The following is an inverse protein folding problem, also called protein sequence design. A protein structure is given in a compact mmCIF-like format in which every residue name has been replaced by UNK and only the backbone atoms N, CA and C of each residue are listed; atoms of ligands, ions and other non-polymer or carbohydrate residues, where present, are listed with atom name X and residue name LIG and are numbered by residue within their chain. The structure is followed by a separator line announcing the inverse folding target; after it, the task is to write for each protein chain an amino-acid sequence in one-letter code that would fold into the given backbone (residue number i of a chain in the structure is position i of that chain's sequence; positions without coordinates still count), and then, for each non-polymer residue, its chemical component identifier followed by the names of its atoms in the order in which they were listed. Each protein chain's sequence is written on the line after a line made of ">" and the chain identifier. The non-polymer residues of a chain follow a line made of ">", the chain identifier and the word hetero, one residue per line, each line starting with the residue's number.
data_IF_238281847155
#
_entry.id   IF_238281847155
#
_cell.length_a   1.000
_cell.length_b   1.000
_cell.length_c   1.000
_cell.angle_alpha   90.00
_cell.angle_beta   90.00
_cell.angle_gamma   90.00
#
_symmetry.space_group_name_H-M   'P 1'
#
loop_
_entity.id
_entity.type
_entity.pdbx_description
1 polymer ?
#
# COMPACT_ATOMS: atom_id res chain seq x y z
N UNK A 1 -5.23 26.01 38.28
CA UNK A 1 -5.57 24.42 38.97
C UNK A 1 -5.31 24.37 37.13
N UNK A 2 -5.34 23.79 36.11
CA UNK A 2 -5.22 23.60 34.92
C UNK A 2 -3.99 23.96 34.47
N UNK A 3 -3.49 25.06 34.70
CA UNK A 3 -2.11 25.45 34.46
C UNK A 3 -1.35 24.65 35.35
N UNK A 4 -1.31 24.37 36.58
CA UNK A 4 -0.24 24.19 37.42
C UNK A 4 -0.10 22.45 37.59
N UNK A 5 -1.36 21.90 36.70
CA UNK A 5 -1.52 20.17 35.90
C UNK A 5 -0.55 20.17 34.90
N UNK A 6 -0.70 21.19 33.82
CA UNK A 6 0.47 21.02 32.74
C UNK A 6 1.87 20.77 33.04
N UNK A 7 1.88 22.23 33.94
CA UNK A 7 3.41 22.30 34.87
C UNK A 7 3.81 20.62 35.14
N UNK A 8 3.14 20.05 36.24
CA UNK A 8 3.63 18.89 36.53
C UNK A 8 3.87 18.08 35.90
N UNK A 9 2.62 17.69 34.57
CA UNK A 9 2.88 16.83 33.71
C UNK A 9 4.21 17.06 33.10
N UNK A 10 4.68 18.44 32.65
CA UNK A 10 5.75 18.77 32.04
C UNK A 10 6.77 18.19 32.84
N UNK A 11 6.86 18.53 34.22
CA UNK A 11 8.32 18.25 35.06
C UNK A 11 7.91 16.34 34.98
N UNK A 12 6.94 15.97 35.00
CA UNK A 12 6.92 14.60 34.89
C UNK A 12 8.20 14.12 33.64
N UNK A 13 7.73 13.98 32.58
CA UNK A 13 8.10 14.11 30.95
C UNK A 13 9.46 14.56 31.01
N UNK A 14 9.73 15.68 31.75
CA UNK A 14 10.63 15.70 31.69
C UNK A 14 12.32 14.83 32.17
N UNK A 15 11.53 14.47 33.73
CA UNK A 15 12.03 13.47 34.99
C UNK A 15 12.43 12.25 34.23
N UNK A 16 11.42 11.65 33.39
CA UNK A 16 11.44 10.52 32.69
C UNK A 16 12.61 10.28 31.43
N UNK A 17 12.85 11.35 30.50
CA UNK A 17 14.08 11.58 30.22
C UNK A 17 15.16 11.85 30.66
N UNK A 18 15.26 11.28 32.22
CA UNK A 18 16.32 11.33 32.62
C UNK A 18 17.09 13.05 33.00
N UNK A 19 16.78 13.79 33.08
CA UNK A 19 17.29 15.38 32.61
C UNK A 19 17.77 15.77 34.20
N UNK A 20 18.97 16.26 34.40
CA UNK A 20 19.55 16.83 35.54
C UNK A 20 18.38 18.13 36.18
N UNK A 21 18.25 17.84 37.68
CA UNK A 21 16.93 18.92 38.08
C UNK A 21 17.68 20.65 37.78
N UNK A 22 18.83 20.99 37.76
CA UNK A 22 18.85 21.94 37.63
C UNK A 22 18.32 22.58 35.91
N UNK A 23 18.19 21.42 34.94
CA UNK A 23 18.21 21.84 33.61
C UNK A 23 16.59 21.83 33.78
N UNK A 24 15.88 21.00 34.37
CA UNK A 24 14.74 21.59 34.54
C UNK A 24 14.20 22.29 35.14
N UNK A 25 14.97 23.13 36.37
CA UNK A 25 14.31 24.25 37.04
C UNK A 25 14.77 25.34 36.03
N UNK A 26 15.79 25.38 34.90
CA UNK A 26 16.22 26.09 34.20
C UNK A 26 14.63 26.43 33.28
N UNK A 27 14.77 25.31 32.57
CA UNK A 27 13.40 25.06 31.69
C UNK A 27 11.85 25.61 32.17
N UNK A 28 12.19 25.80 33.31
CA UNK A 28 10.53 25.96 33.69
C UNK A 28 10.55 27.24 34.26
N UNK A 29 11.23 28.07 35.09
CA UNK A 29 11.58 29.06 35.52
C UNK A 29 12.31 30.35 34.70
N UNK A 30 12.91 29.98 33.68
CA UNK A 30 13.82 31.29 33.38
C UNK A 30 13.42 31.13 31.94
N UNK A 31 13.39 29.39 31.57
CA UNK A 31 12.90 29.53 29.53
C UNK A 31 11.36 29.74 29.33
N UNK A 32 10.44 29.54 30.60
CA UNK A 32 9.12 29.78 31.04
C UNK A 32 8.18 28.91 29.96
N UNK A 33 8.98 27.64 30.11
CA UNK A 33 8.19 26.47 29.94
C UNK A 33 7.35 25.37 30.66
N UNK A 34 5.95 25.78 30.53
CA UNK A 34 5.25 25.30 31.18
C UNK A 34 4.34 23.82 30.74
N UNK A 35 4.62 23.54 29.65
CA UNK A 35 3.55 22.65 28.95
C UNK A 35 5.00 21.78 28.17
N UNK A 36 4.31 20.70 27.74
CA UNK A 36 4.68 19.73 26.66
C UNK A 36 4.46 20.60 25.27
N UNK A 37 3.58 21.48 24.94
CA UNK A 37 3.47 21.92 23.48
C UNK A 37 4.45 22.40 23.78
N UNK A 38 4.83 23.91 24.18
CA UNK A 38 5.71 24.93 24.56
C UNK A 38 7.52 24.43 23.64
N UNK A 39 7.83 23.33 24.79
CA UNK A 39 8.63 23.11 24.52
C UNK A 39 8.98 22.37 22.61
N UNK A 40 8.15 21.50 22.77
CA UNK A 40 7.98 20.73 21.39
C UNK A 40 8.14 21.79 20.09
N UNK A 41 7.38 22.93 20.65
CA UNK A 41 7.68 24.38 19.48
C UNK A 41 8.29 25.23 19.83
N UNK A 42 9.15 25.41 20.72
CA UNK A 42 10.34 26.21 20.86
C UNK A 42 11.39 26.25 20.48
N UNK A 43 11.91 24.84 19.93
CA UNK A 43 12.60 24.88 18.59
C UNK A 43 12.18 24.93 16.93
N UNK A 44 12.87 25.19 15.98
CA UNK A 44 12.05 24.75 14.33
C UNK A 44 12.96 23.21 14.50
N UNK A 45 12.62 23.02 13.14
CA UNK A 45 13.10 21.46 12.79
C UNK A 45 14.60 20.89 12.37
N UNK A 46 14.98 22.63 11.92
CA UNK A 46 16.37 22.27 11.40
C UNK A 46 17.68 22.95 12.48
N UNK A 47 17.00 23.96 13.58
CA UNK A 47 17.90 24.24 14.71
C UNK A 47 17.57 23.44 15.67
N UNK A 48 16.94 22.85 16.35
CA UNK A 48 16.83 22.33 17.55
C UNK A 48 18.06 21.66 18.25
N UNK A 49 19.02 20.94 17.30
CA UNK A 49 19.90 20.04 17.34
C UNK A 49 21.32 21.56 18.36
N UNK A 50 21.06 22.46 17.75
CA UNK A 50 22.03 23.84 18.16
C UNK A 50 21.34 24.15 18.82
N UNK A 51 20.03 25.03 18.99
CA UNK A 51 19.03 25.43 19.90
C UNK A 51 19.13 24.71 20.95
N UNK A 52 18.83 23.30 21.47
CA UNK A 52 18.83 23.13 22.57
C UNK A 52 20.19 23.16 23.55
N UNK A 53 21.36 22.99 22.76
CA UNK A 53 22.88 23.31 23.24
C UNK A 53 22.80 24.63 23.73
N UNK A 54 22.58 25.80 22.59
CA UNK A 54 23.00 27.37 23.23
C UNK A 54 22.04 27.66 24.00
N UNK A 55 20.50 27.65 24.10
CA UNK A 55 19.96 28.17 24.62
C UNK A 55 19.81 27.41 25.89
N UNK A 56 19.74 26.31 26.24
CA UNK A 56 19.33 25.55 27.61
C UNK A 56 20.68 25.18 28.17
N UNK A 57 21.49 23.74 27.75
CA UNK A 57 22.71 23.61 28.31
C UNK A 57 23.62 24.27 28.87
N UNK A 58 23.80 25.36 27.87
CA UNK A 58 25.09 26.88 27.42
C UNK A 58 24.50 27.82 28.86
N UNK A 59 23.10 27.54 29.31
CA UNK A 59 23.00 28.21 30.76
C UNK A 59 22.70 27.65 31.90
N UNK A 60 23.40 26.25 31.68
CA UNK A 60 23.30 25.72 33.22
C UNK A 60 24.99 25.09 33.23
N UNK A 61 24.70 24.17 34.93
CA UNK A 61 26.35 24.03 34.85
C UNK A 61 26.66 22.63 34.28
N UNK A 62 25.93 22.51 33.33
CA UNK A 62 26.09 21.32 32.08
C UNK A 62 26.74 21.70 30.72
N UNK A 63 27.00 22.48 30.48
CA UNK A 63 27.57 23.05 29.22
C UNK A 63 27.84 22.12 28.36
N UNK A 64 29.08 21.51 29.12
CA UNK A 64 30.16 20.88 28.39
C UNK A 64 29.77 19.03 28.05
N UNK A 65 28.20 18.79 29.28
CA UNK A 65 28.01 17.67 29.51
C UNK A 65 27.07 16.97 27.99
N UNK A 66 27.89 16.01 27.38
CA UNK A 66 27.43 15.39 25.83
C UNK A 66 26.30 14.59 26.41
N UNK A 67 26.00 14.09 27.73
CA UNK A 67 24.94 13.31 27.79
C UNK A 67 23.70 13.69 28.65
N UNK A 68 23.59 14.93 28.81
CA UNK A 68 22.44 15.86 28.79
C UNK A 68 22.05 16.31 27.55
N UNK A 69 23.18 16.87 27.08
CA UNK A 69 22.54 17.40 25.21
C UNK A 69 21.81 16.25 24.51
N UNK A 70 22.24 15.09 25.10
CA UNK A 70 21.54 13.87 24.15
C UNK A 70 20.23 13.62 24.84
N UNK A 71 20.56 13.64 26.05
CA UNK A 71 18.98 13.24 26.69
C UNK A 71 18.16 14.08 26.40
N UNK A 72 18.74 15.44 26.38
CA UNK A 72 17.34 16.52 25.65
C UNK A 72 16.82 16.71 24.41
N UNK A 73 17.60 16.37 23.35
CA UNK A 73 17.61 16.44 22.28
C UNK A 73 16.12 14.84 21.68
N UNK A 74 16.79 13.95 22.80
CA UNK A 74 15.09 12.88 23.08
C UNK A 74 14.50 13.18 23.26
N UNK A 75 14.36 13.99 24.58
CA UNK A 75 13.46 14.58 25.16
C UNK A 75 12.34 15.61 24.24
N UNK A 76 13.18 16.44 23.41
CA UNK A 76 12.21 17.23 22.15
C UNK A 76 11.59 16.26 21.23
N UNK A 77 11.95 14.95 20.63
CA UNK A 77 11.91 14.40 19.49
C UNK A 77 10.65 13.59 20.14
N UNK A 78 10.89 13.39 21.50
CA UNK A 78 10.02 12.84 22.11
C UNK A 78 8.56 13.34 22.35
N UNK A 79 8.86 15.60 22.57
CA UNK A 79 7.57 15.58 23.39
C UNK A 79 6.36 15.86 21.61
N UNK A 80 7.72 16.22 20.61
CA UNK A 80 7.42 16.54 19.49
C UNK A 80 5.87 15.21 19.41
N UNK A 81 6.26 14.14 19.20
CA UNK A 81 5.74 13.23 18.76
C UNK A 81 4.38 13.12 19.45
N UNK A 82 4.80 13.29 21.26
CA UNK A 82 3.71 13.30 22.20
C UNK A 82 2.72 14.57 21.86
N UNK A 83 2.57 15.19 21.05
CA UNK A 83 2.00 16.71 20.99
C UNK A 83 1.61 16.38 19.29
N UNK A 84 2.24 15.77 18.18
CA UNK A 84 1.39 15.13 17.13
C UNK A 84 0.02 14.05 17.40
N UNK A 85 0.70 13.31 18.44
CA UNK A 85 -0.25 12.31 18.94
C UNK A 85 -1.40 12.73 19.50
N UNK A 86 -1.18 14.27 20.52
CA UNK A 86 -2.22 14.38 20.90
C UNK A 86 -3.11 15.58 19.80
N UNK A 87 -2.74 16.12 19.08
CA UNK A 87 -3.60 16.64 18.31
C UNK A 87 -4.18 15.75 17.11
N UNK A 88 -3.33 14.21 16.40
CA UNK A 88 -4.66 13.55 16.40
C UNK A 88 -5.20 12.82 16.83
N UNK A 89 -4.97 12.54 18.23
CA UNK A 89 -6.12 12.19 18.94
C UNK A 89 -7.41 12.77 19.22
N UNK A 90 -7.19 14.13 19.58
CA UNK A 90 -8.09 15.09 19.43
C UNK A 90 -8.90 15.13 18.55
N UNK A 91 -8.94 14.85 16.93
CA UNK A 91 -9.26 14.77 15.98
C UNK A 91 -9.96 13.24 16.17
N UNK A 92 -9.49 12.12 16.83
CA UNK A 92 -10.21 11.14 17.52
C UNK A 92 -11.37 11.11 18.27
N UNK A 93 -12.21 12.19 19.19
CA UNK A 93 -12.96 12.36 19.81
C UNK A 93 -14.06 12.52 19.22
N UNK A 94 -14.15 13.05 17.57
CA UNK A 94 -15.11 12.83 16.84
C UNK A 94 -15.66 11.31 16.26
N UNK A 95 -16.21 10.42 17.01
CA UNK A 95 -16.47 9.50 16.70
C UNK A 95 -18.04 9.39 15.65
N UNK A 96 -18.68 11.28 15.88
CA UNK A 96 -18.98 11.41 14.74
C UNK A 96 -18.66 11.63 13.40
N UNK A 97 -17.43 12.27 13.67
CA UNK A 97 -16.79 12.50 12.59
C UNK A 97 -17.26 11.35 11.12
N UNK A 98 -16.85 10.25 11.20
CA UNK A 98 -17.21 9.25 10.17
C UNK A 98 -18.32 9.08 9.75
N UNK A 99 -19.12 9.24 10.05
CA UNK A 99 -20.42 9.64 9.83
C UNK A 99 -21.39 11.10 9.09
N UNK A 100 -20.61 11.65 9.25
CA UNK A 100 -20.47 13.42 9.15
C UNK A 100 -20.94 13.43 7.00
N UNK A 101 -21.77 14.40 6.92
CA UNK A 101 -21.69 14.48 5.50
C UNK A 101 -20.44 15.08 4.72
N UNK A 102 -19.97 15.02 3.69
CA UNK A 102 -19.25 15.49 2.89
C UNK A 102 -19.50 16.91 2.57
N UNK A 103 -18.43 17.60 2.40
CA UNK A 103 -19.35 18.75 1.03
C UNK A 103 -19.36 17.87 -0.25
N UNK A 104 -20.31 18.58 -0.41
CA UNK A 104 -20.80 18.08 -2.33
C UNK A 104 -19.46 18.26 -3.07
N UNK A 105 -18.80 18.98 -2.65
CA UNK A 105 -17.68 19.61 -3.92
C UNK A 105 -16.74 18.78 -3.79
N UNK A 106 -16.50 18.57 -2.44
CA UNK A 106 -15.33 17.18 -1.96
C UNK A 106 -15.51 15.96 -2.48
N UNK A 107 -16.95 15.38 -2.68
CA UNK A 107 -17.71 14.36 -3.25
C UNK A 107 -17.26 14.14 -4.93
N UNK A 108 -18.46 15.18 -5.13
CA UNK A 108 -17.59 15.73 -6.90
C UNK A 108 -16.47 15.24 -7.23
N UNK A 109 -15.52 16.05 -6.43
CA UNK A 109 -14.07 16.02 -7.06
C UNK A 109 -13.89 14.55 -7.12
N UNK A 110 -14.00 13.57 -5.84
CA UNK A 110 -13.65 12.10 -5.65
C UNK A 110 -14.17 11.29 -6.21
N UNK A 111 -15.23 11.52 -6.92
CA UNK A 111 -15.96 10.46 -8.09
C UNK A 111 -15.48 10.93 -9.66
N UNK A 112 -14.86 11.84 -9.31
CA UNK A 112 -14.28 12.03 -10.78
C UNK A 112 -12.97 11.77 -10.76
N UNK A 113 -11.89 11.77 -10.05
CA UNK A 113 -10.78 11.24 -9.54
C UNK A 113 -10.41 9.73 -9.50
N UNK A 114 -11.88 9.01 -8.68
CA UNK A 114 -12.01 7.44 -9.16
C UNK A 114 -12.35 7.34 -9.85
N UNK A 115 -13.16 7.84 -10.90
CA UNK A 115 -13.91 8.00 -12.39
C UNK A 115 -12.55 7.87 -13.17
N UNK A 116 -11.66 8.95 -13.18
CA UNK A 116 -10.33 9.08 -14.03
C UNK A 116 -9.51 8.06 -13.39
N UNK A 117 -9.14 7.34 -12.49
CA UNK A 117 -8.21 6.23 -11.78
C UNK A 117 -8.46 5.04 -12.90
N UNK A 118 -9.86 4.37 -12.57
CA UNK A 118 -10.61 3.16 -12.36
C UNK A 118 -11.12 2.81 -14.17
N UNK A 119 -11.79 4.05 -14.49
CA UNK A 119 -12.90 4.03 -15.43
C UNK A 119 -14.07 3.64 -15.31
N UNK A 120 -14.24 3.21 -14.04
CA UNK A 120 -15.73 3.15 -13.32
C UNK A 120 -16.43 3.80 -12.82
N UNK A 121 -17.66 4.58 -13.32
CA UNK A 121 -18.65 4.90 -12.70
C UNK A 121 -19.94 4.06 -12.47
N UNK A 122 -20.06 4.07 -10.63
CA UNK A 122 -21.34 3.82 -10.24
C UNK A 122 -22.82 4.26 -10.64
N UNK A 123 -23.52 3.41 -10.74
CA UNK A 123 -24.89 3.33 -11.19
C UNK A 123 -25.57 4.34 -9.91
N UNK A 124 -26.53 5.30 -9.66
CA UNK A 124 -27.21 5.75 -8.56
C UNK A 124 -27.50 4.31 -7.76
N UNK A 125 -27.99 2.98 -8.26
CA UNK A 125 -28.50 2.08 -7.88
C UNK A 125 -27.54 1.46 -6.90
N UNK A 126 -26.67 1.37 -7.52
CA UNK A 126 -25.36 0.77 -6.53
C UNK A 126 -24.34 1.41 -6.08
N UNK A 127 -24.58 2.57 -5.94
CA UNK A 127 -23.90 3.37 -5.20
C UNK A 127 -23.94 2.97 -3.56
N UNK A 128 -22.93 2.69 -2.38
CA UNK A 128 -23.10 2.77 -1.50
C UNK A 128 -23.73 3.95 -0.52
N UNK A 129 -23.79 3.64 0.36
CA UNK A 129 -24.86 4.51 1.56
C UNK A 129 -23.49 5.28 1.77
N UNK A 130 -24.41 6.94 2.22
CA UNK A 130 -23.60 7.86 2.20
C UNK A 130 -22.38 8.10 2.98
N UNK A 131 -23.33 7.01 4.43
CA UNK A 131 -22.46 7.01 5.28
C UNK A 131 -20.91 6.24 5.58
N UNK A 132 -21.17 5.23 4.52
CA UNK A 132 -19.91 3.90 4.04
C UNK A 132 -19.21 4.83 3.24
N UNK A 133 -19.31 5.59 2.11
CA UNK A 133 -18.64 6.33 1.56
C UNK A 133 -18.02 7.17 2.03
N UNK A 134 -18.56 8.13 2.76
CA UNK A 134 -17.70 9.26 3.78
C UNK A 134 -17.22 8.37 4.48
N UNK A 135 -17.14 7.52 5.51
CA UNK A 135 -16.46 6.75 6.07
C UNK A 135 -15.01 6.13 5.39
N UNK A 136 -15.03 5.49 4.58
CA UNK A 136 -14.04 4.82 3.13
C UNK A 136 -13.17 5.71 3.29
N UNK A 137 -13.60 7.01 2.35
CA UNK A 137 -12.60 8.44 2.38
C UNK A 137 -12.04 8.63 3.42
N UNK A 138 -12.50 9.28 4.59
CA UNK A 138 -12.10 9.65 5.71
C UNK A 138 -10.77 8.44 6.10
N UNK A 139 -11.18 7.13 5.52
CA UNK A 139 -9.81 6.24 6.01
C UNK A 139 -8.46 5.99 5.12
N UNK A 140 -9.01 6.53 3.60
CA UNK A 140 -7.85 6.69 3.09
C UNK A 140 -6.93 7.80 3.34
N UNK A 141 -8.22 8.66 3.38
CA UNK A 141 -7.43 10.32 3.80
C UNK A 141 -6.22 10.29 4.61
N UNK A 142 -6.96 9.29 5.64
CA UNK A 142 -5.64 9.05 7.30
C UNK A 142 -4.93 8.42 6.91
N UNK A 143 -4.90 7.40 6.05
CA UNK A 143 -3.70 6.51 5.55
C UNK A 143 -4.18 5.70 5.97
N UNK A 144 -4.79 4.93 7.22
CA UNK A 144 -5.02 4.08 7.98
C UNK A 144 -6.54 3.21 6.91
N UNK A 145 -5.73 2.45 6.45
CA UNK A 145 -6.57 0.98 5.36
C UNK A 145 -7.34 0.47 6.26
N UNK A 146 -8.56 0.45 7.00
CA UNK A 146 -9.08 -1.35 7.53
C UNK A 146 -9.75 -1.92 6.37
N UNK A 147 -8.58 -2.68 5.65
CA UNK A 147 -9.23 -4.14 5.11
C UNK A 147 -9.65 -4.95 6.01
N UNK A 148 -10.99 -5.36 6.05
CA UNK A 148 -11.30 -6.42 6.42
C UNK A 148 -11.83 -7.38 5.49
N UNK A 149 -11.93 -8.68 5.89
CA UNK A 149 -11.73 -9.95 5.67
C UNK A 149 -12.97 -10.30 4.32
N UNK A 150 -12.81 -10.19 3.14
CA UNK A 150 -14.34 -10.21 2.48
C UNK A 150 -14.78 -11.75 2.78
N UNK A 151 -14.38 -13.24 3.75
CA UNK A 151 -14.88 -13.90 4.80
C UNK A 151 -15.90 -13.70 5.49
N UNK A 152 -15.30 -12.29 5.92
CA UNK A 152 -16.44 -11.56 7.03
C UNK A 152 -17.52 -11.03 6.59
N UNK A 153 -17.73 -10.86 5.55
CA UNK A 153 -19.39 -10.01 4.86
C UNK A 153 -19.77 -11.15 4.66
N UNK A 154 -21.02 -11.07 5.44
CA UNK A 154 -22.36 -11.79 5.46
C UNK A 154 -23.67 -11.51 4.47
N UNK A 155 -23.39 -10.22 3.58
CA UNK A 155 -24.65 -9.75 3.38
C UNK A 155 -24.80 -10.08 2.27
N UNK A 156 -26.07 -10.73 2.34
CA UNK A 156 -27.14 -11.20 1.32
C UNK A 156 -27.07 -11.13 -0.24
N UNK A 157 -26.37 -10.61 -0.97
CA UNK A 157 -25.89 -10.58 -2.37
C UNK A 157 -25.01 -11.42 -2.90
N UNK A 158 -25.22 -12.48 -3.31
CA UNK A 158 -24.06 -13.57 -3.66
C UNK A 158 -22.96 -13.16 -3.69
N UNK A 159 -22.19 -12.72 -2.66
CA UNK A 159 -20.28 -13.04 -2.71
C UNK A 159 -19.96 -13.60 -4.31
N UNK A 160 -20.87 -14.87 -4.24
CA UNK A 160 -20.53 -15.74 -5.42
C UNK A 160 -20.58 -15.20 -6.96
N UNK A 161 -21.56 -14.14 -7.16
CA UNK A 161 -22.22 -13.66 -8.05
C UNK A 161 -21.43 -12.82 -8.78
N UNK A 162 -20.48 -11.87 -7.88
CA UNK A 162 -19.58 -10.52 -7.91
C UNK A 162 -18.23 -11.01 -8.25
N UNK A 163 -17.67 -11.71 -7.60
CA UNK A 163 -16.75 -12.51 -7.65
C UNK A 163 -15.56 -12.79 -9.07
N UNK A 164 -16.61 -13.11 -9.72
CA UNK A 164 -15.73 -13.35 -11.09
C UNK A 164 -16.03 -12.77 -12.11
N UNK A 165 -16.51 -11.74 -11.77
CA UNK A 165 -16.55 -10.06 -12.69
C UNK A 165 -14.90 -9.70 -12.14
N UNK A 166 -15.01 -9.57 -10.75
CA UNK A 166 -13.88 -9.14 -10.41
C UNK A 166 -12.35 -9.67 -10.66
N UNK A 167 -12.85 -10.99 -10.69
CA UNK A 167 -11.35 -11.34 -10.84
C UNK A 167 -11.37 -11.78 -12.53
N UNK A 168 -10.53 -10.58 -13.27
CA UNK A 168 -10.40 -10.77 -14.37
C UNK A 168 -9.51 -12.22 -14.17
N UNK A 169 -9.76 -13.04 -14.91
CA UNK A 169 -8.40 -14.38 -14.94
C UNK A 169 -6.72 -13.47 -15.15
N UNK A 170 -6.16 -14.07 -13.59
CA UNK A 170 -5.02 -13.70 -13.69
C UNK A 170 -3.81 -14.44 -14.97
N UNK A 171 -3.57 -13.92 -15.83
CA UNK A 171 -2.54 -14.81 -16.30
C UNK A 171 -1.01 -14.35 -15.79
N UNK A 172 0.17 -14.93 -15.89
CA UNK A 172 1.29 -15.01 -15.03
C UNK A 172 2.04 -15.14 -16.57
N UNK A 173 3.23 -14.13 -16.78
CA UNK A 173 4.49 -13.97 -17.77
C UNK A 173 5.21 -14.82 -16.90
N UNK A 174 5.53 -15.26 -17.98
CA UNK A 174 6.99 -16.32 -17.57
C UNK A 174 8.13 -16.07 -18.66
N UNK A 175 9.36 -15.69 -18.01
CA UNK A 175 10.27 -15.10 -18.60
C UNK A 175 11.15 -16.57 -18.42
N UNK A 176 11.19 -17.76 -19.49
CA UNK A 176 12.44 -18.59 -19.83
C UNK A 176 12.35 -18.84 -21.21
N UNK A 177 13.49 -18.10 -21.79
CA UNK A 177 14.03 -18.07 -23.40
C UNK A 177 13.91 -19.46 -24.22
N UNK A 178 13.28 -20.15 -24.93
CA UNK A 178 13.68 -21.15 -25.98
C UNK A 178 13.10 -22.37 -25.55
N UNK A 179 13.11 -22.69 -24.22
CA UNK A 179 12.04 -24.07 -24.29
C UNK A 179 11.25 -24.26 -23.61
N UNK A 180 10.31 -23.37 -23.51
CA UNK A 180 8.81 -23.59 -23.03
C UNK A 180 7.46 -24.55 -22.90
N UNK A 181 7.77 -24.93 -24.56
CA UNK A 181 6.89 -25.20 -25.57
C UNK A 181 6.15 -26.82 -25.13
N UNK A 182 6.81 -27.23 -24.56
CA UNK A 182 6.38 -28.79 -24.35
C UNK A 182 5.91 -28.86 -22.26
N UNK A 183 7.30 -28.53 -21.98
CA UNK A 183 7.66 -28.85 -20.48
C UNK A 183 6.46 -28.34 -18.99
N UNK A 184 6.09 -26.73 -19.60
CA UNK A 184 5.51 -25.54 -18.91
C UNK A 184 4.35 -26.35 -18.42
N UNK A 185 3.68 -26.78 -19.96
CA UNK A 185 2.46 -27.27 -19.78
C UNK A 185 2.03 -28.32 -18.81
N UNK A 186 2.90 -29.35 -18.92
CA UNK A 186 3.13 -30.49 -17.73
C UNK A 186 3.71 -29.88 -16.44
N UNK A 187 4.37 -29.32 -16.40
CA UNK A 187 5.06 -28.76 -15.15
C UNK A 187 3.81 -28.51 -14.15
N UNK A 188 3.30 -27.32 -14.85
CA UNK A 188 1.88 -26.69 -14.24
C UNK A 188 0.31 -27.23 -14.05
N UNK A 189 0.63 -28.22 -14.77
CA UNK A 189 -0.70 -29.12 -14.75
C UNK A 189 -0.68 -30.20 -13.54
N UNK A 190 0.71 -30.96 -13.11
CA UNK A 190 0.88 -31.45 -11.91
C UNK A 190 0.81 -31.15 -11.07
N UNK A 191 0.80 -29.92 -10.58
CA UNK A 191 0.54 -28.99 -9.25
C UNK A 191 -0.81 -28.38 -9.17
N UNK A 192 -1.25 -28.00 -9.97
CA UNK A 192 -2.46 -26.60 -10.55
C UNK A 192 -3.43 -26.74 -10.88
N UNK A 193 -4.27 -26.55 -10.96
CA UNK A 193 -5.63 -26.54 -12.49
C UNK A 193 -5.16 -25.54 -12.98
N UNK A 194 -4.82 -25.80 -13.76
CA UNK A 194 -3.92 -24.51 -15.15
C UNK A 194 -5.49 -24.43 -16.41
N UNK A 195 -5.88 -23.34 -16.56
CA UNK A 195 -6.66 -23.43 -17.58
C UNK A 195 -6.41 -22.65 -19.37
N UNK A 196 -5.10 -22.29 -18.93
CA UNK A 196 -4.37 -22.03 -20.36
C UNK A 196 -2.74 -22.32 -20.04
N UNK A 197 -2.06 -22.63 -20.87
CA UNK A 197 -0.57 -22.81 -21.25
C UNK A 197 -0.22 -22.80 -22.20
N UNK A 198 0.54 -21.72 -22.90
CA UNK A 198 1.33 -21.90 -24.22
C UNK A 198 2.40 -20.77 -24.31
N UNK A 199 3.10 -20.71 -25.26
CA UNK A 199 4.40 -19.68 -25.65
C UNK A 199 3.68 -18.67 -26.63
N UNK A 200 4.33 -17.62 -26.37
CA UNK A 200 4.46 -16.42 -27.37
C UNK A 200 5.90 -15.90 -27.77
N UNK A 201 5.99 -16.19 -29.05
CA UNK A 201 7.14 -15.29 -29.51
C UNK A 201 7.23 -14.17 -29.95
N UNK A 202 7.81 -13.46 -28.87
CA UNK A 202 8.33 -11.70 -29.34
C UNK A 202 9.15 -11.53 -30.78
N UNK A 203 8.61 -10.58 -31.33
CA UNK A 203 9.43 -10.38 -32.53
C UNK A 203 11.03 -10.23 -32.67
N UNK A 204 11.73 -9.74 -30.90
CA UNK A 204 12.84 -9.45 -30.32
C UNK A 204 14.11 -10.97 -30.39
N UNK A 205 12.91 -11.95 -31.49
CA UNK A 205 13.40 -13.33 -30.93
C UNK A 205 13.18 -14.53 -29.19
N UNK A 206 12.96 -13.44 -28.25
CA UNK A 206 12.75 -14.18 -27.18
C UNK A 206 11.46 -14.27 -27.47
N UNK A 207 11.24 -15.58 -26.36
CA UNK A 207 10.28 -16.17 -26.22
C UNK A 207 9.56 -16.19 -24.45
N UNK A 208 8.20 -16.09 -24.44
CA UNK A 208 7.57 -16.04 -22.96
C UNK A 208 6.30 -16.95 -23.32
N UNK A 209 6.48 -18.04 -22.09
CA UNK A 209 5.44 -18.59 -21.49
C UNK A 209 4.32 -18.08 -20.83
N UNK A 210 3.57 -18.44 -21.05
CA UNK A 210 2.30 -17.80 -20.44
C UNK A 210 1.58 -18.91 -19.79
N UNK A 211 0.91 -18.54 -18.62
CA UNK A 211 0.03 -19.85 -17.72
C UNK A 211 -1.09 -19.07 -17.10
N UNK A 212 -2.31 -19.64 -17.16
CA UNK A 212 -3.43 -18.86 -16.71
C UNK A 212 -3.86 -20.01 -15.81
N UNK A 213 -4.11 -19.65 -14.50
CA UNK A 213 -4.84 -20.83 -13.32
C UNK A 213 -6.05 -20.24 -13.70
N UNK A 214 -6.95 -21.10 -12.77
CA UNK A 214 -8.56 -21.20 -12.55
C UNK A 214 -8.38 -20.68 -11.53
N UNK A 215 -7.87 -20.55 -10.34
CA UNK A 215 -7.23 -19.71 -8.97
C UNK A 215 -6.74 -18.94 -8.79
N UNK A 216 -6.81 -17.88 -8.25
CA UNK A 216 -6.02 -17.02 -7.96
C UNK A 216 -5.09 -17.41 -7.00
N UNK A 217 -5.13 -17.93 -5.99
CA UNK A 217 -4.38 -18.92 -4.99
C UNK A 217 -3.17 -19.71 -5.54
N UNK A 218 -3.76 -20.26 -6.84
CA UNK A 218 -2.82 -21.35 -7.44
C UNK A 218 -1.79 -20.55 -7.78
N UNK A 219 -2.54 -19.50 -8.55
CA UNK A 219 -1.41 -18.54 -9.09
C UNK A 219 -0.35 -17.68 -8.45
N UNK A 220 -0.49 -17.59 -6.97
CA UNK A 220 0.52 -17.00 -5.80
C UNK A 220 1.02 -18.06 -5.95
N UNK A 221 0.62 -18.81 -5.58
CA UNK A 221 1.50 -20.48 -5.22
C UNK A 221 2.50 -20.78 -6.20
N UNK A 222 1.91 -20.94 -6.95
CA UNK A 222 3.10 -20.91 -8.61
C UNK A 222 4.28 -19.76 -8.12
N UNK A 223 3.90 -19.09 -8.05
CA UNK A 223 4.56 -17.76 -8.41
C UNK A 223 5.73 -18.28 -6.72
N UNK A 224 5.16 -18.44 -5.43
CA UNK A 224 6.27 -18.62 -4.56
C UNK A 224 6.86 -20.04 -4.60
N UNK A 225 6.94 -20.63 -4.99
CA UNK A 225 7.33 -21.84 -5.88
C UNK A 225 8.50 -22.07 -6.34
N UNK A 226 8.08 -21.09 -7.36
CA UNK A 226 8.77 -21.96 -8.89
C UNK A 226 9.67 -20.81 -9.10
N UNK A 227 9.34 -18.94 -8.56
CA UNK A 227 10.49 -17.96 -8.66
C UNK A 227 11.76 -18.84 -8.31
N UNK A 228 12.61 -18.59 -9.40
CA UNK A 228 13.90 -18.77 -9.27
C UNK A 228 14.11 -20.18 -9.06
N UNK A 229 13.22 -21.01 -9.48
CA UNK A 229 13.65 -22.56 -9.58
C UNK A 229 14.83 -23.17 -10.55
N UNK A 230 15.65 -23.52 -11.00
CA UNK A 230 16.43 -23.57 -12.09
C UNK A 230 15.70 -24.70 -12.51
N UNK A 231 15.29 -23.93 -14.64
CA UNK A 231 15.06 -25.32 -15.47
C UNK A 231 16.22 -24.91 -16.47
N UNK A 232 16.70 -26.51 -16.54
CA UNK A 232 18.00 -26.21 -17.39
C UNK A 232 19.13 -24.84 -17.36
N UNK A 233 19.84 -25.01 -16.31
CA UNK A 233 20.52 -24.07 -15.94
C UNK A 233 19.80 -22.52 -15.55
N UNK A 234 18.51 -22.11 -16.53
CA UNK A 234 17.98 -21.20 -16.42
C UNK A 234 16.93 -21.07 -15.13
N UNK A 235 17.20 -19.59 -14.09
CA UNK A 235 16.35 -19.50 -13.00
C UNK A 235 14.83 -18.95 -13.56
N UNK A 236 13.75 -19.66 -13.21
CA UNK A 236 12.57 -19.08 -13.72
C UNK A 236 12.06 -18.43 -13.07
N UNK A 237 11.27 -16.98 -14.03
CA UNK A 237 10.48 -15.72 -13.03
C UNK A 237 9.34 -15.73 -13.98
N UNK A 238 8.14 -15.60 -12.72
CA UNK A 238 6.81 -16.17 -12.68
C UNK A 238 6.53 -14.52 -12.58
N UNK A 239 5.98 -13.69 -12.99
CA UNK A 239 5.41 -12.43 -12.97
C UNK A 239 3.92 -12.04 -13.31
N UNK A 240 2.68 -11.74 -12.38
CA UNK A 240 1.52 -10.80 -12.78
C UNK A 240 1.63 -10.36 -13.58
N UNK A 241 0.09 -10.95 -14.94
CA UNK A 241 0.23 -9.82 -15.56
C UNK A 241 -0.27 -8.54 -15.55
N UNK A 242 0.15 -7.33 -16.33
CA UNK A 242 -0.41 -6.41 -16.19
C UNK A 242 -1.52 -5.73 -17.28
N UNK A 243 -2.09 -6.95 -17.96
CA UNK A 243 -3.17 -6.13 -19.07
C UNK A 243 -2.28 -6.61 -20.34
N UNK A 244 -1.33 -6.98 -20.42
CA UNK A 244 -0.69 -6.66 -21.78
C UNK A 244 -0.90 -8.31 -22.34
N UNK A 245 -1.54 -9.39 -21.96
CA UNK A 245 -2.11 -10.61 -22.00
C UNK A 245 -3.22 -10.44 -23.39
N UNK A 246 -3.99 -9.32 -23.06
CA UNK A 246 -5.45 -9.69 -23.69
C UNK A 246 -4.88 -9.45 -25.29
N UNK A 247 -3.97 -8.48 -25.55
CA UNK A 247 -3.83 -8.25 -26.92
C UNK A 247 -2.65 -9.20 -27.09
N UNK A 248 -1.75 -10.16 -26.39
CA UNK A 248 -0.82 -11.13 -27.03
C UNK A 248 -1.82 -12.36 -27.37
N UNK A 249 -2.63 -12.26 -26.48
CA UNK A 249 -3.36 -14.32 -26.81
C UNK A 249 -4.40 -13.93 -27.99
N UNK A 250 -4.74 -12.64 -28.26
CA UNK A 250 -5.88 -12.28 -29.59
C UNK A 250 -4.86 -12.20 -30.91
N UNK A 251 -3.48 -11.69 -30.85
CA UNK A 251 -2.69 -11.93 -31.69
C UNK A 251 -1.85 -13.65 -32.03
N UNK A 252 -1.93 -14.08 -31.05
CA UNK A 252 -1.63 -15.49 -31.50
C UNK A 252 -2.98 -16.63 -32.00
N UNK A 253 -3.70 -15.90 -31.61
CA UNK A 253 -5.56 -16.33 -32.03
C UNK A 253 -5.80 -16.47 -34.14
N UNK A 254 -5.55 -14.63 -34.25
CA UNK A 254 -5.14 -14.23 -35.83
C UNK A 254 -4.60 -14.93 -36.22
N UNK A 255 -2.80 -14.93 -36.23
CA UNK A 255 -2.06 -15.82 -36.63
C UNK A 255 -2.17 -17.34 -37.32
N UNK A 256 -2.58 -17.81 -35.95
CA UNK A 256 -3.77 -19.31 -36.19
C UNK A 256 -4.38 -19.46 -37.01
N UNK A 257 -5.30 -18.65 -37.05
CA UNK A 257 -6.61 -18.27 -38.25
C UNK A 257 -5.90 -18.32 -39.35
N UNK A 258 -5.31 -17.24 -39.95
CA UNK A 258 -4.37 -16.71 -41.44
C UNK A 258 -3.46 -18.26 -41.84
N UNK A 259 -2.41 -18.89 -41.07
CA UNK A 259 -2.02 -20.19 -41.33
C UNK A 259 -2.86 -21.42 -41.52
N UNK A 260 -3.93 -21.73 -41.52
CA UNK A 260 -4.86 -22.07 -42.30
C UNK A 260 -5.30 -21.64 -43.45
N UNK A 261 -4.41 -22.27 -44.42
CA UNK A 261 -4.92 -21.93 -45.73
C UNK A 261 -5.88 -23.10 -46.74
N UNK A 262 -6.99 -23.14 -46.48
CA UNK A 262 -7.81 -24.28 -47.37
C UNK A 262 -6.51 -24.54 -48.53
N UNK A 263 -5.97 -25.54 -48.32
CA UNK A 263 -5.10 -26.50 -49.50
C UNK A 263 -6.31 -26.97 -50.37
N UNK A 264 -6.31 -26.20 -51.63
CA UNK A 264 -7.10 -25.75 -52.80
C UNK A 264 -7.22 -27.68 -52.67
N UNK A 265 -8.42 -28.27 -52.40
CA UNK A 265 -8.57 -29.72 -52.87
C UNK A 265 -9.41 -29.46 -54.07
N UNK A 266 -8.32 -29.27 -55.72
CA UNK A 266 -9.00 -29.34 -56.64
C UNK A 266 -8.82 -30.72 -56.84
N UNK A 267 -9.83 -31.67 -56.71
CA UNK A 267 -9.99 -32.73 -56.86
C UNK A 267 -10.19 -33.47 -58.21
N UNK A 268 -9.67 -33.45 -59.32
CA UNK A 268 -9.52 -33.62 -60.56
C UNK A 268 -10.34 -35.03 -60.40
N UNK A 269 -11.58 -34.35 -60.95
CA UNK A 269 -12.91 -35.65 -61.38
C UNK A 269 -12.60 -36.01 -63.38
N UNK A 270 -11.83 -36.77 -63.53
CA UNK A 270 -11.00 -37.57 -64.61
C UNK A 270 -12.38 -38.49 -65.06
N UNK A 271 -13.08 -37.63 -66.39
CA UNK A 271 -14.43 -38.73 -66.75
C UNK A 271 -13.90 -39.78 -67.59
#
# INVERSE_FOLDING_TARGET
>A
MAADEAEDKFKHFLKEAMLEPEVITYMINDAGMKAIADFAGYFGVDDYEAGVQADILQKTSFADNRIQLSRLRVACLKAREATKTAASSNIGAAAEEWEATLDPAVREAQEGEFTAAYRITFPPETSPAEHVYNRIYREFKRGNKHCEDLTRMRSAADVAAVLPQLFARIAFLVTAAAMFDAFAEDLFKGFFEVAYAGVIEVSSGESYGIVEFLSRSDALEACMQFNGVLLDEEPVRLRQDRGEFAELKSAKRRKLSEEVQPEDFSEQVDE
#
